data_IF_580981875764
#
_entry.id   IF_580981875764
#
_cell.length_a   1.000
_cell.length_b   1.000
_cell.length_c   1.000
_cell.angle_alpha   90.00
_cell.angle_beta   90.00
_cell.angle_gamma   90.00
#
_symmetry.space_group_name_H-M   'P 1'
#
loop_
_entity.id
_entity.type
_entity.pdbx_description
1 polymer ?
2 branched ?
3 non-polymer ?
4 water ?
#
# COMPACT_ATOMS: atom_id res chain seq x y z
N UNK A 1 12.88 7.18 -7.92
CA UNK A 1 12.24 7.47 -9.23
C UNK A 1 10.71 7.50 -9.18
N UNK A 2 10.13 7.99 -8.07
CA UNK A 2 8.67 8.05 -7.98
C UNK A 2 8.18 9.13 -8.95
N UNK A 3 6.99 8.95 -9.51
CA UNK A 3 6.44 9.92 -10.45
C UNK A 3 5.05 10.38 -10.05
N UNK A 4 4.82 11.69 -10.11
CA UNK A 4 3.53 12.27 -9.73
C UNK A 4 2.42 11.76 -10.64
N UNK A 5 1.18 11.75 -10.13
CA UNK A 5 0.06 11.28 -10.94
C UNK A 5 -0.25 12.22 -12.09
N UNK A 6 -0.69 11.64 -13.20
CA UNK A 6 -1.09 12.44 -14.35
C UNK A 6 -2.60 12.55 -14.26
N UNK A 7 -3.23 11.51 -13.72
CA UNK A 7 -4.68 11.49 -13.56
C UNK A 7 -5.16 10.72 -12.33
N UNK A 8 -5.70 11.45 -11.37
CA UNK A 8 -6.21 10.83 -10.15
C UNK A 8 -7.71 11.09 -10.04
N UNK A 9 -8.37 11.30 -11.18
CA UNK A 9 -9.80 11.58 -11.21
C UNK A 9 -10.70 10.48 -10.64
N UNK A 10 -10.16 9.28 -10.46
CA UNK A 10 -10.98 8.20 -9.90
C UNK A 10 -11.12 8.34 -8.39
N UNK A 11 -10.26 9.15 -7.78
CA UNK A 11 -10.33 9.35 -6.34
C UNK A 11 -9.54 8.33 -5.54
N UNK A 12 -8.81 7.47 -6.24
CA UNK A 12 -7.97 6.47 -5.58
C UNK A 12 -6.84 6.07 -6.53
N UNK A 13 -5.87 5.34 -6.00
CA UNK A 13 -4.72 4.90 -6.77
C UNK A 13 -5.03 3.74 -7.72
N UNK A 14 -5.22 4.03 -9.01
CA UNK A 14 -5.49 2.96 -9.98
C UNK A 14 -4.28 2.73 -10.88
N UNK A 15 -3.28 3.58 -10.71
CA UNK A 15 -2.04 3.49 -11.47
C UNK A 15 -2.20 3.29 -12.97
N UNK A 16 -3.30 3.79 -13.54
CA UNK A 16 -3.52 3.63 -14.97
C UNK A 16 -3.00 4.77 -15.83
N UNK A 17 -2.24 5.69 -15.23
CA UNK A 17 -1.68 6.82 -15.97
C UNK A 17 -0.18 6.67 -16.22
N UNK A 18 0.33 5.46 -16.01
CA UNK A 18 1.74 5.21 -16.22
C UNK A 18 2.69 5.76 -15.16
N UNK A 19 2.15 6.28 -14.06
CA UNK A 19 3.01 6.82 -13.01
C UNK A 19 2.89 5.96 -11.75
N UNK A 20 3.71 6.24 -10.75
CA UNK A 20 3.64 5.51 -9.48
C UNK A 20 2.68 6.32 -8.62
N UNK A 21 2.00 7.26 -9.27
CA UNK A 21 1.02 8.15 -8.63
C UNK A 21 1.48 8.68 -7.28
N UNK A 22 2.74 9.11 -7.26
CA UNK A 22 3.32 9.67 -6.06
C UNK A 22 4.09 8.72 -5.16
N UNK A 23 3.96 7.41 -5.38
CA UNK A 23 4.63 6.44 -4.53
C UNK A 23 6.12 6.19 -4.77
N UNK A 24 6.84 5.97 -3.67
CA UNK A 24 8.26 5.70 -3.74
C UNK A 24 8.74 5.28 -2.37
N UNK A 25 9.97 4.81 -2.28
CA UNK A 25 10.51 4.39 -0.98
C UNK A 25 10.45 5.53 0.04
N UNK A 26 10.05 5.21 1.26
CA UNK A 26 9.94 6.20 2.33
C UNK A 26 11.32 6.44 2.93
N UNK A 27 11.64 7.71 3.21
CA UNK A 27 12.93 8.10 3.79
C UNK A 27 13.30 7.30 5.04
N UNK A 28 12.30 6.95 5.84
CA UNK A 28 12.56 6.20 7.07
C UNK A 28 12.51 4.69 6.92
N UNK A 29 12.50 4.20 5.69
CA UNK A 29 12.47 2.77 5.45
C UNK A 29 13.79 2.11 5.83
N UNK A 30 13.73 0.94 6.48
CA UNK A 30 14.99 0.28 6.85
C UNK A 30 15.62 -0.34 5.61
N UNK A 31 14.82 -0.48 4.55
CA UNK A 31 15.28 -1.06 3.29
C UNK A 31 15.02 -0.07 2.16
N UNK A 32 15.99 0.07 1.25
CA UNK A 32 15.85 1.02 0.16
C UNK A 32 16.05 0.48 -1.24
N UNK A 33 16.80 -0.61 -1.38
CA UNK A 33 17.07 -1.17 -2.70
C UNK A 33 15.88 -1.94 -3.26
N UNK A 34 14.69 -1.35 -3.12
CA UNK A 34 13.45 -1.96 -3.62
C UNK A 34 12.98 -1.12 -4.80
N UNK A 35 12.68 -1.77 -5.92
CA UNK A 35 12.21 -1.04 -7.09
C UNK A 35 10.70 -0.78 -7.05
N UNK A 36 10.32 0.47 -7.30
CA UNK A 36 8.92 0.87 -7.29
C UNK A 36 8.62 1.58 -8.61
N UNK A 37 7.83 0.93 -9.45
CA UNK A 37 7.51 1.47 -10.77
C UNK A 37 6.10 1.11 -11.21
N UNK A 38 5.70 1.66 -12.36
CA UNK A 38 4.39 1.37 -12.93
C UNK A 38 4.60 0.34 -14.03
N UNK A 39 3.82 -0.73 -13.98
CA UNK A 39 3.91 -1.79 -14.97
C UNK A 39 2.54 -2.43 -15.11
N UNK A 40 2.08 -2.58 -16.34
CA UNK A 40 0.79 -3.18 -16.62
C UNK A 40 -0.33 -2.45 -15.89
N UNK A 41 -0.20 -1.13 -15.83
CA UNK A 41 -1.20 -0.29 -15.17
C UNK A 41 -1.35 -0.65 -13.70
N UNK A 42 -0.22 -0.85 -13.03
CA UNK A 42 -0.22 -1.19 -11.62
C UNK A 42 1.07 -0.71 -10.98
N UNK A 43 1.15 -0.81 -9.66
CA UNK A 43 2.37 -0.42 -8.96
C UNK A 43 3.19 -1.69 -8.73
N UNK A 44 4.26 -1.84 -9.50
CA UNK A 44 5.13 -3.02 -9.41
C UNK A 44 6.27 -2.82 -8.41
N UNK A 45 6.29 -3.66 -7.38
CA UNK A 45 7.32 -3.59 -6.34
C UNK A 45 8.22 -4.83 -6.43
N UNK A 46 9.44 -4.64 -6.93
CA UNK A 46 10.37 -5.75 -7.12
C UNK A 46 11.48 -5.91 -6.08
N UNK A 47 11.98 -7.14 -5.98
CA UNK A 47 13.08 -7.50 -5.09
C UNK A 47 12.84 -7.43 -3.59
N UNK A 48 11.59 -7.53 -3.17
CA UNK A 48 11.26 -7.47 -1.76
C UNK A 48 11.96 -8.59 -0.97
N UNK A 49 11.91 -9.80 -1.50
CA UNK A 49 12.52 -10.92 -0.81
C UNK A 49 14.04 -10.85 -0.78
N UNK A 50 14.66 -10.50 -1.91
CA UNK A 50 16.12 -10.40 -1.98
C UNK A 50 16.72 -9.36 -1.05
N UNK A 51 15.97 -8.31 -0.73
CA UNK A 51 16.48 -7.25 0.14
C UNK A 51 16.02 -7.37 1.57
N UNK A 52 15.50 -8.54 1.92
CA UNK A 52 15.06 -8.76 3.28
C UNK A 52 13.76 -8.12 3.69
N UNK A 53 12.96 -7.68 2.72
CA UNK A 53 11.68 -7.09 3.06
C UNK A 53 10.69 -8.24 2.88
N UNK A 54 10.81 -9.23 3.76
CA UNK A 54 9.98 -10.41 3.70
C UNK A 54 9.30 -10.80 5.01
N UNK A 55 9.14 -9.86 5.93
CA UNK A 55 8.47 -10.21 7.17
C UNK A 55 7.00 -10.43 6.85
N UNK A 56 6.46 -11.57 7.28
CA UNK A 56 5.08 -11.92 7.02
C UNK A 56 4.29 -12.13 8.30
N UNK A 57 4.86 -11.68 9.42
CA UNK A 57 4.22 -11.82 10.72
C UNK A 57 3.17 -10.74 10.88
N UNK A 58 2.50 -10.72 12.02
CA UNK A 58 1.46 -9.73 12.26
C UNK A 58 2.01 -8.45 12.86
N UNK A 59 2.99 -8.58 13.74
CA UNK A 59 3.55 -7.40 14.39
C UNK A 59 4.98 -7.00 14.10
N UNK A 60 5.69 -7.74 13.24
CA UNK A 60 7.08 -7.39 12.94
C UNK A 60 7.23 -6.78 11.55
N UNK A 61 6.16 -6.16 11.06
CA UNK A 61 6.16 -5.52 9.75
C UNK A 61 7.16 -4.38 9.76
N UNK A 62 7.68 -4.05 10.95
CA UNK A 62 8.67 -2.99 11.10
C UNK A 62 9.95 -3.29 10.32
N UNK A 63 10.14 -4.56 10.00
CA UNK A 63 11.32 -5.00 9.27
C UNK A 63 11.16 -4.82 7.77
N UNK A 64 9.95 -4.54 7.33
CA UNK A 64 9.71 -4.39 5.90
C UNK A 64 9.90 -2.99 5.34
N UNK A 65 10.06 -2.94 4.03
CA UNK A 65 10.23 -1.68 3.32
C UNK A 65 9.00 -0.80 3.52
N UNK A 66 9.21 0.51 3.60
CA UNK A 66 8.11 1.46 3.75
C UNK A 66 8.05 2.29 2.47
N UNK A 67 6.87 2.40 1.87
CA UNK A 67 6.72 3.23 0.68
C UNK A 67 5.71 4.30 1.03
N UNK A 68 5.80 5.45 0.38
CA UNK A 68 4.86 6.53 0.64
C UNK A 68 4.67 7.38 -0.59
N UNK A 69 3.49 7.98 -0.72
CA UNK A 69 3.21 8.82 -1.87
C UNK A 69 3.64 10.26 -1.60
N UNK A 70 4.95 10.46 -1.50
CA UNK A 70 5.50 11.78 -1.22
C UNK A 70 5.24 12.87 -2.26
N UNK A 71 5.18 12.50 -3.54
CA UNK A 71 4.90 13.49 -4.58
C UNK A 71 3.52 13.21 -5.19
N UNK A 72 2.59 12.80 -4.34
CA UNK A 72 1.22 12.51 -4.75
C UNK A 72 0.52 13.80 -5.19
N UNK A 73 0.66 14.86 -4.39
CA UNK A 73 0.05 16.13 -4.71
C UNK A 73 -1.48 16.17 -4.72
N UNK A 74 -2.12 15.15 -4.16
CA UNK A 74 -3.59 15.06 -4.11
C UNK A 74 -4.05 14.73 -2.69
N UNK A 75 -5.33 14.43 -2.53
CA UNK A 75 -5.86 14.08 -1.21
C UNK A 75 -7.17 13.32 -1.30
N UNK A 76 -7.55 12.70 -0.19
CA UNK A 76 -8.78 11.92 -0.15
C UNK A 76 -9.49 12.05 1.19
N UNK A 77 -10.71 12.59 1.18
CA UNK A 77 -11.49 12.72 2.40
C UNK A 77 -11.94 11.30 2.76
N UNK A 78 -11.59 10.85 3.96
CA UNK A 78 -11.95 9.51 4.37
C UNK A 78 -12.83 9.49 5.62
N UNK A 79 -13.44 10.62 5.95
CA UNK A 79 -14.30 10.67 7.12
C UNK A 79 -15.42 9.64 6.96
N UNK A 80 -15.57 8.79 7.97
CA UNK A 80 -16.61 7.78 7.92
C UNK A 80 -16.19 6.49 7.25
N UNK A 81 -15.04 6.50 6.59
CA UNK A 81 -14.55 5.29 5.93
C UNK A 81 -14.07 4.28 6.96
N UNK A 82 -14.09 3.01 6.59
CA UNK A 82 -13.69 1.97 7.52
C UNK A 82 -12.68 0.99 6.95
N UNK A 83 -12.44 1.05 5.64
CA UNK A 83 -11.50 0.12 5.02
C UNK A 83 -10.55 0.67 3.97
N UNK A 84 -9.36 0.07 3.91
CA UNK A 84 -8.37 0.42 2.90
C UNK A 84 -8.17 -0.90 2.16
N UNK A 85 -8.64 -0.98 0.93
CA UNK A 85 -8.52 -2.21 0.16
C UNK A 85 -7.66 -2.04 -1.08
N UNK A 86 -7.08 -3.15 -1.53
CA UNK A 86 -6.22 -3.13 -2.70
C UNK A 86 -6.10 -4.54 -3.27
N UNK A 87 -5.75 -4.63 -4.54
CA UNK A 87 -5.56 -5.93 -5.16
C UNK A 87 -4.07 -6.20 -5.14
N UNK A 88 -3.69 -7.42 -4.81
CA UNK A 88 -2.29 -7.77 -4.82
C UNK A 88 -2.14 -8.70 -6.02
N UNK A 89 -1.28 -8.31 -6.96
CA UNK A 89 -1.08 -9.11 -8.16
C UNK A 89 0.32 -9.70 -8.24
N UNK A 90 0.38 -10.98 -8.61
CA UNK A 90 1.64 -11.71 -8.74
C UNK A 90 1.47 -12.84 -9.75
N UNK A 91 2.55 -13.23 -10.43
CA UNK A 91 2.48 -14.31 -11.42
C UNK A 91 2.11 -15.67 -10.82
N UNK A 92 2.50 -15.89 -9.57
CA UNK A 92 2.21 -17.14 -8.88
C UNK A 92 1.61 -16.76 -7.53
N UNK A 93 0.87 -17.67 -6.89
CA UNK A 93 0.31 -17.31 -5.58
C UNK A 93 1.43 -17.10 -4.57
N UNK A 94 1.56 -15.88 -4.04
CA UNK A 94 2.62 -15.57 -3.07
C UNK A 94 2.04 -15.15 -1.73
N UNK A 95 2.92 -14.71 -0.84
CA UNK A 95 2.52 -14.24 0.46
C UNK A 95 2.97 -12.81 0.54
N UNK A 96 2.05 -11.93 0.91
CA UNK A 96 2.32 -10.51 1.02
C UNK A 96 1.78 -9.98 2.34
N UNK A 97 2.58 -9.15 3.00
CA UNK A 97 2.17 -8.54 4.26
C UNK A 97 2.07 -7.04 4.06
N UNK A 98 0.96 -6.44 4.49
CA UNK A 98 0.79 -5.00 4.34
C UNK A 98 0.22 -4.35 5.60
N UNK A 99 0.87 -3.27 6.03
CA UNK A 99 0.46 -2.48 7.18
C UNK A 99 0.38 -1.09 6.58
N UNK A 100 -0.53 -0.26 7.07
CA UNK A 100 -0.66 1.06 6.49
C UNK A 100 -0.84 2.15 7.53
N UNK A 101 -0.36 3.33 7.18
CA UNK A 101 -0.48 4.48 8.04
C UNK A 101 -0.90 5.69 7.23
N UNK A 102 -2.21 5.90 7.11
CA UNK A 102 -2.69 7.05 6.36
C UNK A 102 -2.26 8.27 7.16
N UNK A 103 -2.00 9.38 6.49
CA UNK A 103 -1.59 10.60 7.19
C UNK A 103 -2.44 11.81 6.80
N UNK A 104 -2.69 12.69 7.76
CA UNK A 104 -3.45 13.92 7.51
C UNK A 104 -2.54 15.04 8.01
N UNK A 105 -2.90 16.29 7.73
CA UNK A 105 -2.08 17.41 8.16
C UNK A 105 -1.85 17.46 9.67
N UNK A 106 -2.84 17.06 10.46
CA UNK A 106 -2.69 17.09 11.91
C UNK A 106 -2.50 15.72 12.58
N UNK A 107 -2.58 14.64 11.80
CA UNK A 107 -2.39 13.29 12.35
C UNK A 107 -1.32 12.59 11.52
N UNK A 108 -0.07 12.98 11.77
CA UNK A 108 1.06 12.44 11.03
C UNK A 108 1.59 11.05 11.32
N UNK A 109 1.16 10.41 12.40
CA UNK A 109 1.68 9.07 12.67
C UNK A 109 0.95 8.29 13.74
N UNK A 110 0.94 6.97 13.55
CA UNK A 110 0.30 6.08 14.50
C UNK A 110 0.85 4.70 14.22
N UNK A 111 1.42 4.05 15.23
CA UNK A 111 1.97 2.72 15.02
C UNK A 111 0.87 1.73 14.64
N UNK A 112 1.03 1.04 13.50
CA UNK A 112 0.02 0.07 13.07
C UNK A 112 -0.14 -0.97 14.17
N UNK A 113 -1.36 -1.45 14.37
CA UNK A 113 -1.58 -2.46 15.39
C UNK A 113 -1.21 -3.82 14.81
N UNK A 114 -1.36 -3.98 13.50
CA UNK A 114 -1.02 -5.25 12.88
C UNK A 114 -0.94 -5.16 11.36
N UNK A 115 -0.22 -6.10 10.76
CA UNK A 115 -0.10 -6.14 9.31
C UNK A 115 -1.11 -7.18 8.85
N UNK A 116 -1.72 -6.94 7.69
CA UNK A 116 -2.70 -7.86 7.14
C UNK A 116 -2.00 -8.71 6.08
N UNK A 117 -2.16 -10.02 6.18
CA UNK A 117 -1.53 -10.95 5.25
C UNK A 117 -2.51 -11.68 4.36
N UNK A 118 -2.07 -11.92 3.13
CA UNK A 118 -2.82 -12.70 2.16
C UNK A 118 -1.80 -13.79 1.84
N UNK A 119 -2.22 -15.04 1.96
CA UNK A 119 -1.33 -16.16 1.69
C UNK A 119 -1.70 -16.79 0.36
N UNK A 120 -0.83 -17.67 -0.14
CA UNK A 120 -1.05 -18.34 -1.42
C UNK A 120 -2.50 -18.78 -1.64
N UNK A 121 -3.09 -19.43 -0.65
CA UNK A 121 -4.46 -19.91 -0.78
C UNK A 121 -5.49 -18.80 -0.94
N UNK A 122 -5.06 -17.55 -0.76
CA UNK A 122 -5.95 -16.41 -0.90
C UNK A 122 -5.96 -15.86 -2.33
N UNK A 123 -5.06 -16.36 -3.17
CA UNK A 123 -4.98 -15.91 -4.56
C UNK A 123 -5.85 -16.71 -5.51
N UNK A 124 -6.50 -16.01 -6.44
CA UNK A 124 -7.36 -16.63 -7.45
C UNK A 124 -6.75 -16.38 -8.82
N UNK A 125 -6.67 -17.42 -9.64
CA UNK A 125 -6.10 -17.30 -10.98
C UNK A 125 -6.93 -16.36 -11.85
N UNK A 126 -6.26 -15.57 -12.67
CA UNK A 126 -6.93 -14.62 -13.56
C UNK A 126 -6.75 -15.03 -15.01
N UNK A 127 -7.75 -14.75 -15.84
CA UNK A 127 -7.71 -15.11 -17.25
C UNK A 127 -6.49 -14.52 -17.97
N UNK A 128 -5.92 -13.46 -17.40
CA UNK A 128 -4.75 -12.84 -18.01
C UNK A 128 -3.52 -13.66 -17.67
N UNK A 129 -3.71 -14.74 -16.92
CA UNK A 129 -2.60 -15.60 -16.55
C UNK A 129 -2.09 -15.41 -15.12
N UNK A 130 -2.08 -14.16 -14.65
CA UNK A 130 -1.60 -13.84 -13.31
C UNK A 130 -2.56 -14.31 -12.23
N UNK A 131 -2.15 -14.11 -10.97
CA UNK A 131 -2.97 -14.46 -9.82
C UNK A 131 -3.21 -13.19 -9.03
N UNK A 132 -4.37 -13.10 -8.38
CA UNK A 132 -4.71 -11.90 -7.63
C UNK A 132 -5.40 -12.18 -6.31
N UNK A 133 -5.04 -11.40 -5.30
CA UNK A 133 -5.64 -11.52 -3.98
C UNK A 133 -6.20 -10.17 -3.57
N UNK A 134 -7.19 -10.17 -2.69
CA UNK A 134 -7.75 -8.92 -2.23
C UNK A 134 -7.37 -8.70 -0.77
N UNK A 135 -6.52 -7.71 -0.53
CA UNK A 135 -6.10 -7.39 0.82
C UNK A 135 -6.90 -6.19 1.34
N UNK A 136 -7.36 -6.29 2.58
CA UNK A 136 -8.14 -5.23 3.20
C UNK A 136 -7.62 -4.86 4.58
N UNK A 137 -7.38 -3.57 4.76
CA UNK A 137 -6.90 -3.06 6.04
C UNK A 137 -8.04 -2.29 6.69
N UNK A 138 -8.39 -2.68 7.91
CA UNK A 138 -9.46 -2.05 8.67
C UNK A 138 -8.89 -0.98 9.58
N UNK A 139 -9.75 -0.07 10.04
CA UNK A 139 -9.31 0.98 10.94
C UNK A 139 -8.82 0.36 12.25
N UNK A 140 -9.28 -0.86 12.52
CA UNK A 140 -8.89 -1.59 13.72
C UNK A 140 -7.43 -1.98 13.63
N UNK A 141 -6.88 -1.98 12.42
CA UNK A 141 -5.49 -2.37 12.20
C UNK A 141 -4.51 -1.19 12.18
N UNK A 142 -5.02 0.02 12.01
CA UNK A 142 -4.19 1.21 11.96
C UNK A 142 -4.82 2.33 12.79
N UNK A 143 -4.27 2.61 13.98
CA UNK A 143 -4.85 3.67 14.80
C UNK A 143 -4.90 5.06 14.16
N UNK A 144 -3.91 5.39 13.33
CA UNK A 144 -3.91 6.70 12.68
C UNK A 144 -5.00 6.75 11.62
N UNK A 145 -5.34 5.58 11.08
CA UNK A 145 -6.39 5.47 10.07
C UNK A 145 -7.71 5.71 10.80
N UNK A 146 -7.85 5.12 11.98
CA UNK A 146 -9.06 5.29 12.78
C UNK A 146 -9.20 6.74 13.23
N UNK A 147 -8.09 7.34 13.64
CA UNK A 147 -8.09 8.72 14.10
C UNK A 147 -8.56 9.68 13.00
N UNK A 148 -7.97 9.57 11.81
CA UNK A 148 -8.33 10.43 10.69
C UNK A 148 -9.78 10.20 10.23
N UNK A 149 -10.18 8.93 10.12
CA UNK A 149 -11.54 8.57 9.69
C UNK A 149 -12.63 8.97 10.67
N UNK A 150 -12.26 9.22 11.92
CA UNK A 150 -13.25 9.62 12.92
C UNK A 150 -13.08 11.06 13.36
N UNK A 151 -12.16 11.79 12.72
CA UNK A 151 -11.94 13.19 13.07
C UNK A 151 -12.49 14.11 11.98
N UNK A 152 -13.74 14.51 12.15
CA UNK A 152 -14.42 15.39 11.19
C UNK A 152 -13.67 16.70 11.00
N UNK A 153 -12.93 17.11 12.02
CA UNK A 153 -12.17 18.35 11.96
C UNK A 153 -10.97 18.25 11.02
N UNK A 154 -10.52 17.03 10.74
CA UNK A 154 -9.40 16.81 9.82
C UNK A 154 -9.37 15.37 9.36
N UNK A 155 -10.25 15.07 8.40
CA UNK A 155 -10.40 13.73 7.86
C UNK A 155 -9.82 13.56 6.46
N UNK A 156 -8.95 14.48 6.05
CA UNK A 156 -8.36 14.41 4.72
C UNK A 156 -6.98 13.77 4.67
N UNK A 157 -6.90 12.62 4.00
CA UNK A 157 -5.63 11.92 3.86
C UNK A 157 -4.79 12.72 2.87
N UNK A 158 -3.62 13.19 3.32
CA UNK A 158 -2.71 13.97 2.48
C UNK A 158 -1.47 13.17 2.08
N UNK A 159 -1.38 11.94 2.57
CA UNK A 159 -0.27 11.04 2.26
C UNK A 159 -0.53 9.73 2.98
N UNK A 160 0.28 8.73 2.67
CA UNK A 160 0.16 7.43 3.31
C UNK A 160 1.46 6.64 3.21
N UNK A 161 1.70 5.84 4.24
CA UNK A 161 2.88 5.00 4.31
C UNK A 161 2.45 3.54 4.33
N UNK A 162 3.04 2.75 3.44
CA UNK A 162 2.73 1.33 3.40
C UNK A 162 3.97 0.51 3.76
N UNK A 163 3.80 -0.46 4.65
CA UNK A 163 4.90 -1.34 5.00
C UNK A 163 4.61 -2.55 4.10
N UNK A 164 5.53 -2.87 3.20
CA UNK A 164 5.32 -3.98 2.27
C UNK A 164 6.33 -5.11 2.38
N UNK A 165 5.82 -6.30 2.68
CA UNK A 165 6.67 -7.48 2.80
C UNK A 165 6.16 -8.64 1.96
N UNK A 166 7.07 -9.44 1.42
CA UNK A 166 6.71 -10.59 0.60
C UNK A 166 7.85 -11.60 0.44
N UNK A 167 7.51 -12.84 0.08
CA UNK A 167 8.52 -13.87 -0.13
C UNK A 167 8.72 -14.01 -1.64
N UNK A 168 8.24 -13.01 -2.38
CA UNK A 168 8.34 -12.98 -3.83
C UNK A 168 9.04 -11.71 -4.28
N UNK A 169 10.00 -11.84 -5.19
CA UNK A 169 10.72 -10.69 -5.72
C UNK A 169 9.90 -9.96 -6.81
N UNK A 170 8.61 -10.30 -6.92
CA UNK A 170 7.73 -9.65 -7.90
C UNK A 170 6.26 -9.68 -7.54
N UNK A 171 5.76 -8.53 -7.09
CA UNK A 171 4.36 -8.39 -6.74
C UNK A 171 3.93 -7.02 -7.26
N UNK A 172 2.63 -6.79 -7.30
CA UNK A 172 2.09 -5.52 -7.76
C UNK A 172 0.88 -5.16 -6.92
N UNK A 173 0.71 -3.86 -6.70
CA UNK A 173 -0.44 -3.37 -5.96
C UNK A 173 -1.26 -2.60 -6.98
N UNK A 174 -2.57 -2.62 -6.81
CA UNK A 174 -3.44 -1.89 -7.72
C UNK A 174 -4.76 -1.60 -7.04
N UNK A 175 -5.40 -0.52 -7.45
CA UNK A 175 -6.69 -0.13 -6.90
C UNK A 175 -6.70 0.02 -5.38
N UNK A 176 -5.72 0.77 -4.87
CA UNK A 176 -5.62 1.04 -3.44
C UNK A 176 -6.63 2.17 -3.20
N UNK A 177 -7.70 1.88 -2.46
CA UNK A 177 -8.73 2.89 -2.19
C UNK A 177 -9.38 2.74 -0.81
N UNK A 178 -9.90 3.85 -0.29
CA UNK A 178 -10.58 3.81 1.01
C UNK A 178 -12.08 3.67 0.73
N UNK A 179 -12.77 2.87 1.54
CA UNK A 179 -14.21 2.66 1.38
C UNK A 179 -14.88 2.42 2.74
X LIG B 1 7.71 4.48 17.98
X LIG B 1 7.53 4.74 16.50
X LIG B 1 8.89 5.00 15.86
X LIG B 1 9.76 3.78 16.08
X LIG B 1 11.16 3.94 15.51
X LIG B 1 8.62 3.27 18.15
X LIG B 1 8.88 3.09 19.50
X LIG B 1 6.44 4.25 18.62
X LIG B 1 6.69 5.86 16.33
X LIG B 1 8.72 5.21 14.44
X LIG B 1 9.89 3.52 17.50
X LIG B 1 12.12 3.37 16.40
X LIG B 2 9.00 6.39 12.43
X LIG B 2 9.06 7.78 11.83
X LIG B 2 7.89 8.57 12.37
X LIG B 2 8.00 8.68 13.87
X LIG B 2 6.78 9.39 14.43
X LIG B 2 9.03 6.47 13.96
X LIG B 2 10.13 5.65 11.98
X LIG B 2 8.98 7.71 10.40
X LIG B 2 7.95 9.88 11.84
X LIG B 2 8.03 7.37 14.48
X LIG B 2 6.94 9.65 15.81
X LIG B 3 6.67 11.69 11.19
X LIG B 3 5.70 12.20 10.14
X LIG B 3 6.31 12.00 8.73
X LIG B 3 6.68 10.53 8.56
X LIG B 3 7.38 10.22 7.24
X LIG B 3 7.00 10.24 10.92
X LIG B 3 6.08 11.77 12.48
X LIG B 3 5.43 13.58 10.38
X LIG B 3 5.31 12.34 7.76
X LIG B 3 7.57 10.10 9.61
X LIG B 3 8.01 8.95 7.28
X LIG B 4 4.48 13.18 5.73
X LIG B 4 4.65 14.24 4.67
X LIG B 4 4.64 15.62 5.32
X LIG B 4 5.64 15.72 6.47
X LIG B 4 5.35 17.00 7.24
X LIG B 4 5.56 13.31 6.80
X LIG B 4 4.58 11.90 5.13
X LIG B 4 3.57 14.15 3.76
X LIG B 4 4.95 16.60 4.33
X LIG B 4 5.47 14.62 7.42
X LIG B 4 6.07 17.05 8.46
X LIG C 1 -4.64 -0.36 -12.52
#
# INVERSE_FOLDING_TARGET
QPTAPKDFSSGFWDFNDGTTQGFGVNPDSPITAINVENANNALKISNLNSKGSNDLSEGNFWANVRISADIWGQSINIYGDTKLTMDVIAPTPVNVSIAAIPQSSTHGWGNPTRAIRVWTNNFVAQTDGTYKATLTISTNDSPNFNTIATDAADSVVTNMILFVGSNSDNISLDNIKFTK
BGC C2 C3 C4 C5 C6 C1 O1 O2 O3 O4 O5 O6
BGC C2 C3 C4 C5 C6 C1 O2 O3 O4 O5 O6
BGC C2 C3 C4 C5 C6 C1 O2 O3 O4 O5 O6
BGC C2 C3 C4 C5 C6 C1 O2 O3 O4 O5 O6
CA CA
#
